data_IF_887459066057
#
_entry.id   IF_887459066057
#
_cell.length_a   1.000
_cell.length_b   1.000
_cell.length_c   1.000
_cell.angle_alpha   90.00
_cell.angle_beta   90.00
_cell.angle_gamma   90.00
#
_symmetry.space_group_name_H-M   'P 1'
#
loop_
_entity.id
_entity.type
_entity.pdbx_description
1 polymer ?
#
# COMPACT_ATOMS: atom_id res chain seq x y z
N UNK A 1 16.28 31.02 0.87
CA UNK A 1 16.47 29.96 1.55
C UNK A 1 15.49 29.97 2.67
N UNK A 2 14.60 29.60 3.22
CA UNK A 2 13.49 29.60 3.84
C UNK A 2 14.29 29.15 5.27
N UNK A 3 14.31 30.39 6.10
CA UNK A 3 15.22 30.35 7.51
C UNK A 3 14.59 29.32 8.50
N UNK A 4 15.06 28.35 8.72
CA UNK A 4 14.14 27.24 8.89
C UNK A 4 14.60 27.38 10.82
N UNK A 5 14.24 27.91 11.58
CA UNK A 5 14.31 27.81 13.08
C UNK A 5 14.63 26.97 13.77
N UNK A 6 15.60 26.20 13.88
CA UNK A 6 15.83 25.11 14.86
C UNK A 6 15.83 25.79 16.15
N UNK A 7 15.83 25.00 17.43
CA UNK A 7 15.44 25.37 19.10
C UNK A 7 16.10 23.94 19.49
N UNK A 8 16.70 24.45 20.37
CA UNK A 8 17.40 23.33 21.14
C UNK A 8 17.05 23.59 22.55
N UNK A 9 16.76 23.00 23.45
CA UNK A 9 16.02 23.01 24.57
C UNK A 9 15.92 21.51 25.41
N UNK A 10 16.91 21.69 26.79
CA UNK A 10 16.90 20.56 27.31
C UNK A 10 15.77 20.97 28.90
N UNK A 11 14.96 19.83 28.95
CA UNK A 11 13.62 19.86 29.58
C UNK A 11 13.62 18.44 30.57
N UNK A 12 13.46 18.63 31.80
CA UNK A 12 13.18 18.00 32.94
C UNK A 12 12.06 17.32 32.23
N UNK A 13 12.13 15.38 32.45
CA UNK A 13 11.03 14.88 32.70
C UNK A 13 10.09 14.51 34.30
N UNK A 14 9.91 15.67 34.43
CA UNK A 14 8.96 15.44 36.14
C UNK A 14 8.12 14.39 36.40
N UNK A 15 7.44 13.84 35.14
CA UNK A 15 6.52 12.58 34.93
C UNK A 15 7.36 11.29 35.06
N UNK A 16 8.63 11.12 35.17
CA UNK A 16 9.17 10.07 35.16
C UNK A 16 10.66 9.96 36.96
N UNK A 17 10.06 10.13 37.82
CA UNK A 17 10.80 10.57 38.69
C UNK A 17 11.66 8.89 39.15
N UNK A 18 12.84 9.16 39.50
CA UNK A 18 13.53 7.99 39.72
C UNK A 18 13.75 7.89 41.57
N UNK A 19 14.19 6.61 42.09
CA UNK A 19 14.03 6.06 42.91
C UNK A 19 14.77 7.33 44.79
N UNK A 20 16.07 7.09 43.57
CA UNK A 20 17.04 8.70 43.93
C UNK A 20 16.20 10.12 44.24
N UNK A 21 14.77 10.85 43.81
CA UNK A 21 14.66 12.08 43.58
C UNK A 21 14.89 12.89 42.76
N UNK A 22 15.78 12.22 41.69
CA UNK A 22 16.42 12.83 40.08
C UNK A 22 15.09 12.58 39.31
N UNK A 23 15.24 13.26 38.21
CA UNK A 23 14.38 13.22 36.70
C UNK A 23 15.40 13.16 36.22
N UNK A 24 15.04 12.32 34.99
CA UNK A 24 15.31 12.14 33.51
C UNK A 24 15.39 13.60 32.75
N UNK A 25 16.71 14.21 32.86
CA UNK A 25 16.97 15.28 31.25
C UNK A 25 16.99 14.88 29.64
N UNK A 26 16.04 15.65 28.99
CA UNK A 26 15.68 15.53 27.82
C UNK A 26 16.47 16.57 26.71
N UNK A 27 16.75 16.58 25.88
CA UNK A 27 17.36 17.29 24.39
C UNK A 27 16.28 17.39 23.62
N UNK A 28 15.36 18.45 23.79
CA UNK A 28 13.89 18.69 22.87
C UNK A 28 14.72 19.75 21.78
N UNK A 29 14.49 19.13 20.22
CA UNK A 29 14.58 19.78 18.56
C UNK A 29 13.27 20.13 18.50
N UNK A 30 13.48 21.60 18.06
CA UNK A 30 11.99 21.67 17.25
C UNK A 30 12.51 22.52 16.42
N UNK A 31 11.78 22.07 15.31
CA UNK A 31 11.86 22.55 13.64
C UNK A 31 10.38 22.74 12.94
N UNK A 32 10.34 23.69 12.52
CA UNK A 32 8.81 24.09 11.71
C UNK A 32 7.84 24.05 12.51
N UNK A 33 7.85 24.02 14.18
CA UNK A 33 6.58 23.53 14.96
C UNK A 33 6.80 21.92 15.23
N UNK A 34 7.52 20.97 14.36
CA UNK A 34 7.39 19.80 14.76
C UNK A 34 8.83 19.82 15.39
N UNK A 35 8.63 18.78 17.22
CA UNK A 35 9.34 18.53 17.98
C UNK A 35 9.90 17.08 17.94
N UNK A 36 11.09 16.94 18.41
CA UNK A 36 11.66 15.64 18.47
C UNK A 36 12.77 15.38 19.99
N UNK A 37 12.60 14.26 20.83
CA UNK A 37 13.01 14.79 21.75
C UNK A 37 14.12 13.25 22.02
N UNK A 38 15.57 13.22 22.81
CA UNK A 38 16.27 12.68 22.83
C UNK A 38 16.90 12.49 24.41
N UNK A 39 16.93 11.48 25.02
CA UNK A 39 17.58 11.51 26.23
C UNK A 39 19.23 11.72 26.19
N UNK A 40 19.37 12.67 26.95
CA UNK A 40 20.74 12.95 27.29
C UNK A 40 21.72 11.87 27.92
N UNK A 41 20.69 10.71 29.02
CA UNK A 41 21.10 9.77 30.05
C UNK A 41 21.40 10.32 31.26
N UNK A 42 21.42 11.55 31.41
CA UNK A 42 21.41 12.21 32.63
C UNK A 42 20.42 12.46 33.64
N UNK A 43 20.21 12.50 34.79
CA UNK A 43 19.19 11.97 35.76
C UNK A 43 19.49 13.53 36.43
N UNK A 44 19.23 14.65 36.94
CA UNK A 44 19.31 16.16 37.32
C UNK A 44 18.02 16.09 38.57
N UNK A 45 18.55 17.04 39.78
CA UNK A 45 17.29 17.13 41.23
C UNK A 45 16.83 18.59 40.33
N UNK A 46 15.22 18.52 40.41
CA UNK A 46 14.73 19.23 40.10
C UNK A 46 14.75 20.97 40.69
N UNK A 47 15.40 20.79 41.91
CA UNK A 47 15.87 22.12 42.53
C UNK A 47 17.03 22.88 41.87
N UNK A 48 17.72 21.93 41.59
CA UNK A 48 19.05 22.50 41.22
C UNK A 48 18.75 22.73 39.25
N UNK A 49 18.23 22.46 38.88
CA UNK A 49 17.44 22.80 37.24
C UNK A 49 17.54 23.84 37.15
N UNK A 50 18.20 25.10 36.48
CA UNK A 50 17.50 26.20 36.06
C UNK A 50 16.68 26.27 34.78
N UNK A 51 15.67 26.53 34.25
CA UNK A 51 15.43 26.09 32.99
C UNK A 51 15.26 27.19 32.40
N UNK A 52 15.98 28.18 32.68
CA UNK A 52 15.77 30.10 31.85
C UNK A 52 17.51 29.60 31.13
N UNK A 53 18.66 29.30 32.15
CA UNK A 53 19.34 29.29 31.90
C UNK A 53 20.11 28.35 30.72
N UNK A 54 19.33 27.12 31.05
CA UNK A 54 19.66 25.69 30.72
C UNK A 54 20.76 25.29 31.08
N UNK A 55 20.57 25.38 32.23
CA UNK A 55 22.09 24.65 33.39
C UNK A 55 21.64 24.10 34.45
N UNK A 56 22.11 23.34 34.92
CA UNK A 56 22.72 22.81 36.29
C UNK A 56 23.08 23.80 37.08
N UNK A 57 22.44 24.70 38.46
CA UNK A 57 23.41 25.26 39.27
C UNK A 57 23.34 24.70 40.70
N UNK A 58 23.81 25.39 41.73
CA UNK A 58 24.82 25.00 43.14
C UNK A 58 23.32 25.20 44.11
N UNK A 59 22.91 23.95 44.57
CA UNK A 59 21.66 24.26 45.37
C UNK A 59 22.57 25.18 46.64
N UNK A 60 21.65 27.02 47.05
CA UNK A 60 21.74 27.37 47.48
C UNK A 60 20.48 26.74 49.01
N UNK A 61 19.55 25.87 49.06
CA UNK A 61 18.58 25.71 50.55
C UNK A 61 19.37 25.36 51.26
N UNK A 62 19.13 26.43 52.39
CA UNK A 62 19.40 25.89 53.83
C UNK A 62 18.69 24.66 54.18
N UNK A 63 20.04 23.19 54.39
CA UNK A 63 18.92 22.43 55.10
C UNK A 63 18.74 21.02 54.14
N UNK A 64 18.70 21.07 52.83
CA UNK A 64 18.57 20.11 52.15
C UNK A 64 20.24 19.69 51.44
N UNK A 65 20.60 18.14 51.65
CA UNK A 65 21.85 17.75 51.16
C UNK A 65 21.56 17.64 49.74
N UNK A 66 22.88 18.35 48.85
CA UNK A 66 22.90 18.71 47.58
C UNK A 66 23.37 16.88 46.99
N UNK A 67 22.35 16.79 45.60
CA UNK A 67 22.35 15.19 45.50
C UNK A 67 23.12 15.51 44.24
N UNK A 68 24.10 16.21 43.94
CA UNK A 68 24.88 16.34 43.09
C UNK A 68 26.33 17.86 43.57
N UNK A 69 27.84 16.77 43.17
CA UNK A 69 28.59 17.74 43.91
C UNK A 69 29.01 18.97 42.46
N UNK A 70 29.92 19.60 43.15
CA UNK A 70 30.30 20.98 42.28
C UNK A 70 31.02 20.34 41.39
N UNK A 71 31.77 19.19 40.97
CA UNK A 71 32.04 18.92 39.61
C UNK A 71 31.48 18.54 38.87
N UNK A 72 30.29 17.21 39.68
CA UNK A 72 29.53 17.04 38.70
C UNK A 72 28.60 18.00 37.87
N UNK A 73 28.31 18.98 38.58
CA UNK A 73 27.62 20.00 38.23
C UNK A 73 28.63 20.79 37.05
N UNK A 74 29.36 21.05 37.17
CA UNK A 74 30.47 21.29 35.85
C UNK A 74 30.14 20.26 34.77
N UNK A 75 30.54 19.28 35.05
CA UNK A 75 30.52 18.24 34.01
C UNK A 75 29.30 17.60 33.37
N UNK A 76 28.22 17.96 33.95
CA UNK A 76 27.09 17.97 33.50
C UNK A 76 26.55 18.67 32.80
N UNK A 77 26.87 20.46 32.99
CA UNK A 77 26.84 21.79 32.40
C UNK A 77 28.02 21.44 31.16
N UNK A 78 29.19 21.26 30.88
CA UNK A 78 30.14 21.04 29.89
C UNK A 78 29.13 19.85 28.63
N UNK A 79 28.58 19.02 29.59
CA UNK A 79 28.12 17.86 28.09
C UNK A 79 26.99 18.65 28.01
N UNK A 80 26.15 19.39 27.97
CA UNK A 80 25.36 19.85 27.31
C UNK A 80 25.27 20.87 26.21
N UNK A 81 26.25 21.64 26.35
CA UNK A 81 27.29 22.56 25.45
C UNK A 81 28.00 21.52 24.52
N UNK A 82 28.34 20.58 25.03
CA UNK A 82 29.01 19.42 23.78
C UNK A 82 27.67 18.87 22.52
N UNK A 83 26.28 18.61 23.69
CA UNK A 83 25.40 17.96 23.10
C UNK A 83 24.69 19.00 21.99
N UNK A 84 24.58 20.66 22.43
CA UNK A 84 24.36 21.78 22.10
C UNK A 84 24.96 21.84 20.35
N UNK A 85 26.51 21.77 20.66
CA UNK A 85 27.22 21.67 19.31
C UNK A 85 27.02 20.67 18.54
N UNK A 86 26.99 19.61 19.06
CA UNK A 86 26.58 18.07 17.94
C UNK A 86 25.13 18.67 17.08
N UNK A 87 24.47 19.06 17.47
CA UNK A 87 22.91 19.49 17.30
C UNK A 87 23.64 20.15 16.17
N UNK A 88 24.19 21.49 16.50
CA UNK A 88 24.62 22.57 14.72
C UNK A 88 25.98 21.68 13.56
N UNK A 89 26.60 20.84 14.32
CA UNK A 89 27.23 19.96 13.33
C UNK A 89 26.51 18.86 12.40
N UNK A 90 25.70 18.54 13.46
CA UNK A 90 24.90 17.59 12.41
C UNK A 90 23.87 18.07 11.56
N UNK A 91 23.14 19.28 11.60
CA UNK A 91 22.91 20.24 11.18
C UNK A 91 23.41 20.58 9.74
N UNK A 92 25.05 20.70 10.09
CA UNK A 92 25.44 21.58 8.76
C UNK A 92 25.69 20.35 8.10
N UNK A 93 25.87 18.71 8.42
CA UNK A 93 25.85 17.68 7.93
C UNK A 93 24.78 17.00 7.00
N UNK A 94 23.68 17.35 7.63
CA UNK A 94 22.41 17.19 6.77
C UNK A 94 22.48 18.26 5.59
N UNK A 95 22.41 19.86 5.79
CA UNK A 95 22.76 20.84 4.83
C UNK A 95 23.57 20.45 3.43
N UNK A 96 24.69 19.65 4.27
CA UNK A 96 26.02 19.83 2.95
C UNK A 96 25.57 18.18 2.30
N UNK A 97 25.19 17.38 2.78
CA UNK A 97 24.29 15.82 2.49
C UNK A 97 22.91 16.62 1.60
N UNK A 98 22.26 17.88 1.32
CA UNK A 98 21.26 17.85 0.32
C UNK A 98 20.26 17.52 1.06
N UNK A 99 19.75 16.55 2.53
CA UNK A 99 19.05 16.28 3.38
C UNK A 99 17.90 17.27 3.97
N UNK A 100 16.45 16.97 3.44
CA UNK A 100 15.69 18.00 4.34
C UNK A 100 15.74 17.69 5.88
N UNK A 101 16.10 19.03 6.35
CA UNK A 101 15.78 19.16 7.74
C UNK A 101 15.15 19.01 8.32
N UNK A 102 14.74 18.01 9.44
CA UNK A 102 13.66 18.09 10.50
C UNK A 102 14.22 17.54 11.81
N UNK A 103 12.90 17.63 12.84
CA UNK A 103 13.09 17.41 14.08
C UNK A 103 14.14 15.85 14.40
N UNK A 104 13.15 15.15 13.52
CA UNK A 104 12.97 13.82 12.91
C UNK A 104 14.69 13.22 12.92
N UNK A 105 14.89 13.72 11.30
CA UNK A 105 16.20 13.65 10.22
C UNK A 105 17.53 14.01 11.43
N UNK A 106 17.39 15.18 12.02
CA UNK A 106 18.54 15.38 13.22
C UNK A 106 18.59 14.67 14.43
N UNK A 107 17.67 14.38 14.93
CA UNK A 107 17.31 13.00 15.90
C UNK A 107 17.80 12.00 15.56
N UNK A 108 17.55 11.52 14.31
CA UNK A 108 18.44 9.94 13.88
C UNK A 108 19.95 10.11 13.40
N UNK A 109 20.14 11.24 12.78
CA UNK A 109 21.67 11.63 12.74
C UNK A 109 22.29 11.76 14.09
N UNK A 110 22.00 12.34 15.09
CA UNK A 110 22.30 12.75 16.58
C UNK A 110 22.24 11.03 17.49
N UNK A 111 21.82 10.28 16.74
CA UNK A 111 21.38 9.15 17.70
C UNK A 111 22.09 7.88 16.74
N UNK A 112 22.40 7.95 16.33
CA UNK A 112 22.96 7.31 15.06
C UNK A 112 22.09 6.05 14.28
N UNK A 113 20.84 6.54 14.69
CA UNK A 113 19.94 5.68 14.11
C UNK A 113 20.17 5.96 12.70
N UNK A 114 20.30 5.08 11.76
CA UNK A 114 20.45 5.23 10.05
C UNK A 114 18.92 5.38 9.76
N UNK A 115 18.35 6.11 9.29
CA UNK A 115 16.98 6.35 8.32
C UNK A 115 16.97 4.83 7.49
N UNK A 116 15.65 4.06 8.26
CA UNK A 116 15.80 2.85 7.41
C UNK A 116 15.38 3.38 5.63
N UNK A 117 16.40 3.03 5.07
CA UNK A 117 16.16 3.20 3.55
C UNK A 117 15.10 1.95 3.01
N UNK A 118 13.73 2.64 2.53
CA UNK A 118 12.97 2.11 2.16
C UNK A 118 13.07 2.14 0.60
N UNK A 119 13.46 0.29 -0.10
CA UNK A 119 13.38 0.60 -1.00
C UNK A 119 12.02 0.26 -1.72
N UNK A 120 12.02 0.40 -3.07
CA UNK A 120 10.34 0.31 -4.16
C UNK A 120 10.54 -1.39 -3.86
N UNK A 121 11.07 -1.67 -4.83
CA UNK A 121 10.81 -3.35 -4.48
C UNK A 121 10.66 -4.29 -3.82
N UNK A 122 11.19 -3.98 -2.66
CA UNK A 122 11.28 -5.18 -1.62
C UNK A 122 9.80 -4.43 -0.59
N UNK A 123 8.85 -3.26 -0.64
CA UNK A 123 8.04 -2.96 -0.65
C UNK A 123 6.43 -3.39 -1.38
N UNK A 124 7.05 -3.90 -2.70
CA UNK A 124 6.34 -4.15 -3.52
C UNK A 124 6.27 -5.55 -3.21
N UNK A 125 7.60 -6.46 -3.39
CA UNK A 125 7.14 -7.62 -2.59
C UNK A 125 6.98 -7.85 -1.52
N UNK A 126 6.74 -7.15 -0.56
CA UNK A 126 6.06 -7.56 0.95
C UNK A 126 4.54 -7.55 0.51
N UNK A 127 4.40 -6.52 -0.32
CA UNK A 127 2.50 -6.08 -0.50
C UNK A 127 2.21 -7.29 -1.29
N UNK A 128 2.72 -8.25 -2.28
CA UNK A 128 2.60 -9.15 -3.14
C UNK A 128 2.72 -10.63 -2.27
N UNK A 129 3.35 -10.48 -1.22
CA UNK A 129 3.65 -11.57 -0.21
C UNK A 129 2.41 -11.66 0.80
N UNK A 130 1.71 -10.44 1.13
CA UNK A 130 0.70 -10.65 1.76
C UNK A 130 -0.81 -10.42 1.02
N UNK A 131 -0.76 -10.35 -0.25
CA UNK A 131 -1.83 -10.31 -1.03
C UNK A 131 -1.95 -12.30 -1.30
N UNK A 132 -0.75 -12.76 -1.62
CA UNK A 132 -0.57 -14.01 -1.61
C UNK A 132 -1.36 -15.01 -0.54
N UNK A 133 -0.60 -14.65 1.12
CA UNK A 133 -1.44 -15.39 2.05
C UNK A 133 -2.86 -14.64 2.38
N UNK A 134 -3.23 -14.08 1.35
CA UNK A 134 -5.03 -13.88 1.40
C UNK A 134 -5.50 -14.49 0.55
N UNK A 135 -4.94 -15.31 -0.62
CA UNK A 135 -5.89 -16.03 -1.42
C UNK A 135 -6.61 -16.55 -0.88
N UNK A 136 -8.14 -16.77 -1.25
CA UNK A 136 -9.40 -17.01 -1.05
C UNK A 136 -9.79 -16.51 -0.14
N UNK A 137 -9.24 -15.86 1.24
CA UNK A 137 -9.63 -14.44 1.82
C UNK A 137 -10.08 -13.13 1.29
N UNK A 138 -10.72 -13.05 0.46
CA UNK A 138 -11.09 -11.56 -0.33
C UNK A 138 -9.66 -11.30 -1.66
N UNK A 139 -8.62 -11.98 -1.16
CA UNK A 139 -8.16 -12.20 -2.49
C UNK A 139 -8.02 -13.14 -3.23
N UNK A 140 -8.02 -13.09 -4.79
CA UNK A 140 -7.68 -14.44 -5.74
C UNK A 140 -6.60 -14.35 -6.45
N UNK A 141 -6.28 -15.58 -7.06
CA UNK A 141 -4.71 -15.82 -7.19
C UNK A 141 -4.37 -14.99 -8.70
N UNK A 142 -5.88 -15.01 -9.57
CA UNK A 142 -5.66 -13.57 -10.16
C UNK A 142 -5.11 -12.73 -10.08
N UNK A 143 -5.63 -11.64 -9.01
CA UNK A 143 -5.28 -10.64 -8.52
C UNK A 143 -4.02 -10.22 -8.06
N UNK A 144 -3.20 -11.75 -7.81
CA UNK A 144 -2.13 -11.75 -6.90
C UNK A 144 -0.75 -11.83 -7.87
N UNK A 145 -1.45 -12.56 -9.24
CA UNK A 145 -0.41 -13.05 -10.48
C UNK A 145 -0.52 -11.46 -11.35
N UNK A 146 -1.45 -10.39 -11.16
CA UNK A 146 -1.12 -9.36 -11.88
C UNK A 146 -0.42 -8.34 -10.73
N UNK A 147 -0.07 -8.80 -9.43
CA UNK A 147 0.41 -7.15 -8.57
C UNK A 147 2.30 -8.06 -9.19
N UNK A 148 2.50 -9.21 -9.22
CA UNK A 148 3.90 -10.01 -9.93
C UNK A 148 4.07 -9.48 -11.11
N UNK A 149 3.11 -9.32 -12.15
CA UNK A 149 3.07 -8.50 -13.30
C UNK A 149 3.84 -7.20 -13.35
N UNK A 150 3.44 -6.48 -12.23
CA UNK A 150 3.34 -5.29 -12.76
C UNK A 150 4.79 -4.42 -11.45
N UNK A 151 5.19 -6.38 -10.47
CA UNK A 151 6.39 -5.91 -9.93
C UNK A 151 7.73 -6.19 -11.11
N UNK A 152 7.40 -7.07 -11.97
CA UNK A 152 8.48 -7.79 -12.93
C UNK A 152 8.94 -6.73 -14.14
N UNK A 153 7.81 -5.97 -14.57
CA UNK A 153 7.78 -4.76 -15.09
C UNK A 153 8.29 -3.56 -14.79
N UNK A 154 8.09 -2.96 -13.09
CA UNK A 154 8.91 -2.21 -12.33
C UNK A 154 10.57 -2.39 -12.52
N UNK A 155 10.84 -3.75 -12.25
CA UNK A 155 12.04 -4.20 -12.18
C UNK A 155 12.62 -4.25 -12.86
N UNK A 156 12.10 -4.34 -14.41
CA UNK A 156 12.95 -4.12 -15.82
C UNK A 156 12.95 -2.68 -16.41
N UNK A 157 11.98 -1.80 -15.91
CA UNK A 157 11.95 -0.67 -15.92
C UNK A 157 13.46 -0.09 -15.42
N UNK A 158 13.22 0.01 -13.97
CA UNK A 158 14.62 -0.13 -13.00
C UNK A 158 15.94 -0.01 -13.70
N UNK A 159 16.41 -1.34 -14.20
CA UNK A 159 17.31 -1.60 -15.18
C UNK A 159 17.33 -1.27 -16.20
N UNK A 160 16.65 -0.64 -17.34
CA UNK A 160 16.35 0.02 -18.40
C UNK A 160 16.37 1.40 -18.46
N UNK A 161 15.93 1.89 -17.74
CA UNK A 161 15.89 3.57 -17.57
C UNK A 161 17.32 3.57 -16.67
N UNK A 162 17.47 3.58 -15.29
CA UNK A 162 18.25 4.00 -14.40
C UNK A 162 19.39 2.79 -14.36
N UNK A 163 19.56 2.10 -14.84
CA UNK A 163 20.82 0.73 -14.53
C UNK A 163 20.59 0.54 -12.77
N UNK A 164 19.95 0.50 -12.21
CA UNK A 164 19.93 -0.05 -10.97
C UNK A 164 19.01 -0.75 -10.60
N UNK A 165 19.21 -1.91 -9.36
CA UNK A 165 18.43 -3.32 -9.05
C UNK A 165 17.13 -2.77 -8.28
N UNK A 166 17.35 -1.85 -7.70
CA UNK A 166 16.33 -0.72 -7.11
C UNK A 166 16.43 0.80 -6.71
N UNK A 167 15.00 0.76 -6.02
CA UNK A 167 15.19 2.97 -5.83
C UNK A 167 14.46 3.26 -4.45
N UNK A 168 15.25 3.70 -4.04
CA UNK A 168 14.79 4.58 -2.41
C UNK A 168 13.14 5.01 -3.05
N UNK A 169 12.44 4.48 -1.90
CA UNK A 169 10.79 5.19 -1.79
C UNK A 169 10.52 6.65 -1.85
N UNK A 170 11.91 7.24 -1.61
CA UNK A 170 11.70 9.23 -1.39
C UNK A 170 12.30 9.57 -2.78
N UNK A 171 12.67 8.61 -3.33
CA UNK A 171 13.48 9.47 -4.60
C UNK A 171 12.00 9.26 -6.23
N UNK A 172 10.67 8.83 -5.54
CA UNK A 172 10.01 8.92 -6.55
C UNK A 172 9.50 10.23 -6.94
N UNK A 173 9.03 10.13 -7.91
CA UNK A 173 8.74 11.46 -8.35
C UNK A 173 7.47 11.50 -9.01
N UNK A 174 6.97 12.88 -9.78
CA UNK A 174 5.95 12.77 -11.28
C UNK A 174 6.95 11.94 -12.65
N UNK A 175 8.50 12.20 -13.04
CA UNK A 175 8.44 11.81 -13.50
C UNK A 175 8.66 10.18 -14.06
N UNK A 176 8.96 9.87 -12.69
CA UNK A 176 9.04 8.30 -12.07
C UNK A 176 7.74 7.68 -12.61
N UNK A 177 6.55 8.34 -12.71
CA UNK A 177 5.80 7.59 -13.15
C UNK A 177 5.30 7.77 -14.54
N UNK A 178 5.34 8.98 -15.07
CA UNK A 178 5.61 9.31 -16.38
C UNK A 178 6.60 8.29 -17.09
N UNK A 179 7.63 8.17 -16.89
CA UNK A 179 8.81 7.66 -17.79
C UNK A 179 7.95 5.69 -17.53
N UNK A 180 7.92 5.46 -16.41
CA UNK A 180 7.25 4.01 -16.32
C UNK A 180 6.20 3.80 -17.65
N UNK A 181 5.23 4.84 -17.44
CA UNK A 181 3.75 5.04 -18.84
C UNK A 181 4.90 5.41 -19.85
N UNK A 182 5.66 5.83 -20.64
CA UNK A 182 6.45 5.64 -21.67
C UNK A 182 7.19 4.13 -22.18
N UNK A 183 8.03 3.70 -21.23
CA UNK A 183 8.55 1.98 -21.40
C UNK A 183 7.50 1.45 -21.11
N UNK A 184 6.47 1.22 -20.78
CA UNK A 184 5.57 0.15 -20.79
C UNK A 184 5.07 -0.10 -22.03
N UNK A 185 4.51 1.22 -22.80
CA UNK A 185 3.98 1.73 -24.31
C UNK A 185 5.11 1.59 -25.09
N UNK A 186 6.46 1.76 -25.26
CA UNK A 186 7.46 1.97 -26.05
C UNK A 186 8.19 0.47 -26.74
N UNK A 187 8.92 0.35 -25.39
CA UNK A 187 9.34 -0.88 -25.05
C UNK A 187 8.75 -2.22 -24.86
N UNK A 188 7.45 -2.32 -23.54
CA UNK A 188 6.74 -3.20 -23.90
C UNK A 188 5.38 -3.30 -24.38
N UNK A 189 5.30 -2.35 -25.62
CA UNK A 189 3.88 -2.49 -26.44
C UNK A 189 2.82 -2.38 -26.17
N UNK A 190 2.65 -2.30 -24.68
CA UNK A 190 1.43 -2.42 -23.98
C UNK A 190 -0.07 -1.42 -24.40
N UNK A 191 -0.51 -1.97 -24.53
CA UNK A 191 -2.12 -1.27 -24.53
C UNK A 191 -2.37 -0.06 -23.45
N UNK A 192 -3.35 1.13 -24.00
CA UNK A 192 -3.15 1.49 -22.74
C UNK A 192 -4.33 1.46 -21.92
N UNK A 193 -5.00 0.72 -21.64
CA UNK A 193 -5.93 0.27 -20.68
C UNK A 193 -5.15 -1.01 -19.92
N UNK A 194 -4.35 -1.61 -20.38
CA UNK A 194 -3.35 -2.41 -19.52
C UNK A 194 -2.72 -1.38 -18.71
N UNK A 195 -1.65 -0.69 -19.62
CA UNK A 195 -0.72 0.12 -19.05
C UNK A 195 -1.64 1.16 -17.65
N UNK A 196 -2.46 1.47 -17.97
CA UNK A 196 -3.32 2.31 -16.44
C UNK A 196 -3.75 0.79 -15.80
N UNK A 197 -3.72 0.04 -15.90
CA UNK A 197 -4.14 -1.15 -14.40
C UNK A 197 -2.48 -1.24 -13.91
N UNK A 198 -1.30 -1.27 -14.28
CA UNK A 198 -0.10 -1.23 -13.87
C UNK A 198 -0.11 0.01 -13.13
N UNK A 199 -0.07 0.98 -13.93
CA UNK A 199 0.38 2.14 -13.50
C UNK A 199 -0.76 2.23 -11.40
N UNK A 200 -1.85 1.90 -11.64
CA UNK A 200 -2.77 2.19 -10.59
C UNK A 200 -2.44 1.05 -9.30
N UNK A 201 -1.74 -0.13 -9.96
CA UNK A 201 -1.16 -0.80 -8.98
C UNK A 201 -0.07 -0.01 -8.30
N UNK A 202 0.85 0.24 -9.09
CA UNK A 202 1.74 1.01 -8.24
C UNK A 202 1.46 2.18 -7.15
N UNK A 203 0.18 2.74 -7.75
CA UNK A 203 -0.56 3.89 -7.03
C UNK A 203 -1.07 3.37 -6.01
N UNK A 204 -1.72 2.63 -5.96
CA UNK A 204 -1.79 1.82 -4.55
C UNK A 204 -0.92 1.57 -3.60
N UNK A 205 0.12 0.83 -3.87
CA UNK A 205 1.21 0.58 -2.90
C UNK A 205 1.77 1.65 -2.51
N UNK A 206 2.01 3.05 -3.55
CA UNK A 206 2.79 3.88 -2.81
C UNK A 206 1.70 5.04 -2.08
N UNK A 207 0.39 5.17 -2.35
CA UNK A 207 -0.81 5.36 -1.62
C UNK A 207 -0.74 4.86 -0.03
N UNK A 208 -0.35 3.48 0.42
CA UNK A 208 0.00 2.36 1.45
C UNK A 208 1.17 2.81 2.23
N UNK A 209 1.90 3.51 1.19
CA UNK A 209 3.26 3.90 1.99
C UNK A 209 2.89 5.23 2.70
N UNK A 210 2.38 6.25 2.09
CA UNK A 210 2.22 7.40 2.86
C UNK A 210 0.89 7.32 4.27
N UNK A 211 0.00 6.57 3.82
CA UNK A 211 -0.47 5.77 5.07
C UNK A 211 -0.17 5.68 6.15
N UNK A 212 1.21 4.82 6.15
CA UNK A 212 2.37 3.88 7.03
C UNK A 212 3.27 5.35 7.16
N UNK A 213 2.77 6.81 6.70
CA UNK A 213 4.01 7.85 7.05
C UNK A 213 5.37 7.39 6.78
N UNK A 214 5.89 6.80 5.83
CA UNK A 214 6.89 6.46 4.70
C UNK A 214 7.19 7.51 4.25
N UNK A 215 6.25 8.15 3.23
CA UNK A 215 6.12 9.37 2.15
C UNK A 215 5.23 10.14 2.93
N UNK A 216 6.18 11.70 3.05
CA UNK A 216 5.26 13.05 3.28
C UNK A 216 3.99 13.23 2.62
N UNK A 217 3.92 12.81 1.27
CA UNK A 217 2.75 13.27 0.69
C UNK A 217 3.03 12.09 -0.82
N UNK A 218 1.78 11.69 -1.52
CA UNK A 218 1.87 10.79 -2.72
C UNK A 218 2.55 11.22 -3.82
N UNK A 219 3.63 11.00 -4.19
CA UNK A 219 4.60 11.67 -5.51
C UNK A 219 3.30 11.73 -6.32
N UNK A 220 2.42 10.52 -6.79
CA UNK A 220 2.32 10.53 -8.31
C UNK A 220 0.68 10.92 -8.02
N UNK A 221 0.57 12.33 -7.08
CA UNK A 221 -0.69 12.97 -6.82
C UNK A 221 -1.23 13.89 -8.26
N UNK A 222 -0.34 14.51 -9.20
CA UNK A 222 -0.88 15.03 -9.89
C UNK A 222 -1.04 14.13 -11.62
N UNK A 223 -0.67 12.83 -11.50
CA UNK A 223 -0.70 11.80 -12.51
C UNK A 223 -2.27 11.69 -12.04
N UNK A 224 -2.64 11.96 -13.87
CA UNK A 224 -3.46 11.46 -14.27
C UNK A 224 -3.95 10.02 -15.17
N UNK A 225 -4.24 8.59 -14.83
CA UNK A 225 -4.15 7.49 -15.53
C UNK A 225 -5.42 7.43 -16.20
N UNK A 226 -4.72 7.82 -17.68
CA UNK A 226 -5.54 7.82 -18.75
C UNK A 226 -6.66 6.78 -19.45
N UNK A 227 -7.54 6.29 -19.83
CA UNK A 227 -8.05 5.63 -19.97
C UNK A 227 -8.86 5.35 -21.68
N UNK A 228 -8.42 4.41 -22.50
CA UNK A 228 -9.35 4.31 -23.64
C UNK A 228 -10.76 4.06 -23.69
N UNK A 229 -11.76 4.41 -23.68
CA UNK A 229 -13.04 3.49 -24.06
C UNK A 229 -13.11 2.70 -25.12
N UNK A 230 -13.30 1.64 -24.63
CA UNK A 230 -13.73 0.51 -25.21
C UNK A 230 -14.93 0.46 -25.89
N UNK A 231 -15.10 0.31 -27.39
CA UNK A 231 -16.19 -0.05 -27.49
C UNK A 231 -16.47 -1.56 -27.96
N UNK A 232 -17.21 -2.13 -27.23
CA UNK A 232 -17.58 -3.74 -27.30
C UNK A 232 -19.09 -4.31 -28.31
N UNK A 233 -18.39 -4.82 -29.37
CA UNK A 233 -19.64 -4.97 -30.04
C UNK A 233 -20.48 -6.05 -29.59
N UNK A 234 -21.79 -6.37 -29.74
CA UNK A 234 -22.60 -7.65 -29.33
C UNK A 234 -23.19 -8.05 -30.56
N UNK A 235 -23.64 -9.41 -30.30
CA UNK A 235 -24.57 -10.13 -31.26
C UNK A 235 -25.96 -9.15 -31.53
N UNK A 236 -26.45 -9.04 -32.36
CA UNK A 236 -27.74 -9.23 -33.00
C UNK A 236 -28.58 -10.25 -32.43
N UNK A 237 -29.89 -10.56 -32.64
CA UNK A 237 -30.92 -11.65 -32.52
C UNK A 237 -30.70 -12.72 -33.53
N UNK A 238 -30.57 -11.50 -35.24
CA UNK A 238 -30.25 -12.70 -36.16
C UNK A 238 -28.89 -12.99 -36.10
N UNK A 239 -28.24 -12.54 -35.79
CA UNK A 239 -26.55 -13.47 -35.60
C UNK A 239 -26.77 -14.67 -34.19
N UNK A 240 -27.22 -14.33 -33.38
CA UNK A 240 -27.80 -15.62 -32.15
C UNK A 240 -28.60 -16.68 -33.05
N UNK A 241 -29.26 -16.19 -33.43
CA UNK A 241 -30.04 -17.46 -33.99
C UNK A 241 -29.50 -18.15 -35.51
N UNK A 242 -28.57 -17.34 -36.66
CA UNK A 242 -27.61 -18.01 -37.04
C UNK A 242 -26.34 -19.01 -36.38
N UNK A 243 -26.10 -18.69 -35.34
CA UNK A 243 -25.44 -19.86 -34.43
C UNK A 243 -26.16 -20.82 -34.18
N UNK A 244 -27.60 -20.55 -33.53
CA UNK A 244 -28.84 -21.50 -33.05
C UNK A 244 -28.49 -22.54 -33.83
N UNK A 245 -28.63 -22.00 -35.32
CA UNK A 245 -29.32 -22.81 -36.25
C UNK A 245 -27.99 -23.81 -36.82
N UNK A 246 -26.82 -22.81 -36.86
CA UNK A 246 -25.01 -23.53 -37.48
C UNK A 246 -25.30 -25.12 -36.88
N UNK A 247 -25.37 -25.60 -38.26
CA UNK A 247 -24.90 -27.50 -38.07
C UNK A 247 -23.48 -27.90 -37.89
N UNK A 248 -22.92 -28.40 -36.59
CA UNK A 248 -21.89 -28.34 -36.47
C UNK A 248 -21.75 -30.60 -36.42
N UNK A 249 -20.70 -30.96 -37.23
CA UNK A 249 -20.47 -32.22 -37.37
C UNK A 249 -19.66 -32.80 -35.55
N UNK A 250 -19.14 -31.74 -35.43
CA UNK A 250 -18.00 -32.11 -33.72
C UNK A 250 -19.16 -32.20 -33.05
N UNK A 251 -19.53 -32.70 -32.05
CA UNK A 251 -19.97 -33.13 -30.86
C UNK A 251 -19.38 -32.04 -29.79
N UNK A 252 -18.21 -31.95 -29.54
CA UNK A 252 -17.65 -31.12 -28.66
C UNK A 252 -18.00 -29.21 -28.93
N UNK A 253 -18.17 -29.23 -30.64
CA UNK A 253 -18.32 -27.50 -30.78
C UNK A 253 -19.59 -27.26 -30.54
N UNK A 254 -20.92 -28.73 -30.77
CA UNK A 254 -21.98 -28.20 -30.34
C UNK A 254 -22.27 -27.69 -29.06
N UNK A 255 -21.54 -28.62 -28.31
CA UNK A 255 -21.56 -28.16 -26.52
C UNK A 255 -21.27 -27.32 -26.20
N UNK A 256 -19.82 -26.67 -26.93
CA UNK A 256 -19.38 -25.53 -26.79
C UNK A 256 -20.43 -24.44 -27.24
N UNK A 257 -21.35 -24.05 -28.61
CA UNK A 257 -21.93 -23.12 -28.81
C UNK A 257 -23.34 -23.07 -28.20
N UNK A 258 -24.16 -24.29 -27.57
CA UNK A 258 -24.67 -24.22 -26.74
C UNK A 258 -24.20 -23.55 -25.24
N UNK A 259 -23.53 -23.96 -24.69
CA UNK A 259 -22.81 -23.10 -23.69
C UNK A 259 -22.64 -21.74 -23.97
N UNK A 260 -22.32 -21.29 -24.88
CA UNK A 260 -22.12 -20.12 -25.63
C UNK A 260 -23.72 -18.99 -25.20
N UNK A 261 -24.40 -19.99 -25.98
CA UNK A 261 -25.92 -19.47 -25.98
C UNK A 261 -26.93 -19.12 -24.78
N UNK A 262 -26.36 -20.57 -23.81
CA UNK A 262 -27.22 -20.31 -22.26
C UNK A 262 -26.33 -18.79 -21.82
N UNK A 263 -25.01 -19.08 -22.27
CA UNK A 263 -24.69 -17.50 -21.86
C UNK A 263 -24.65 -16.64 -21.81
N UNK A 264 -25.43 -16.18 -23.33
CA UNK A 264 -26.17 -15.25 -24.12
C UNK A 264 -27.65 -15.07 -22.95
N UNK A 265 -28.24 -15.57 -22.69
CA UNK A 265 -29.90 -15.76 -22.55
C UNK A 265 -29.45 -15.81 -20.73
N UNK A 266 -28.96 -15.99 -20.63
CA UNK A 266 -28.76 -15.66 -18.85
C UNK A 266 -28.35 -14.17 -18.36
N UNK A 267 -26.70 -14.11 -19.44
CA UNK A 267 -25.84 -13.46 -18.56
C UNK A 267 -25.14 -13.31 -17.73
N UNK A 268 -24.76 -15.02 -17.59
CA UNK A 268 -23.64 -15.36 -17.05
C UNK A 268 -22.43 -15.78 -17.54
N UNK A 269 -21.33 -15.60 -16.47
CA UNK A 269 -19.76 -16.06 -16.94
C UNK A 269 -19.62 -17.09 -17.49
N UNK A 270 -18.67 -17.09 -18.20
CA UNK A 270 -18.14 -19.24 -18.14
C UNK A 270 -18.36 -19.45 -17.26
N UNK A 271 -17.70 -18.56 -15.96
CA UNK A 271 -17.16 -19.44 -14.72
C UNK A 271 -18.68 -19.42 -13.44
N UNK A 272 -19.41 -18.57 -13.74
CA UNK A 272 -20.43 -19.10 -13.55
C UNK A 272 -21.14 -20.80 -13.94
N UNK A 273 -21.98 -20.38 -15.40
CA UNK A 273 -22.49 -21.58 -15.85
C UNK A 273 -21.38 -22.84 -15.54
N UNK A 274 -19.79 -22.89 -15.67
CA UNK A 274 -19.51 -24.17 -15.39
C UNK A 274 -19.59 -24.38 -14.06
N UNK A 275 -19.38 -23.42 -12.87
CA UNK A 275 -19.81 -23.94 -11.18
C UNK A 275 -22.05 -24.39 -11.17
N UNK A 276 -22.75 -23.84 -12.27
CA UNK A 276 -23.91 -24.17 -12.10
C UNK A 276 -24.52 -25.31 -11.78
N UNK A 277 -25.38 -25.83 -10.92
CA UNK A 277 -25.58 -27.33 -10.20
C UNK A 277 -26.80 -27.41 -10.48
N UNK A 278 -27.99 -28.43 -10.87
CA UNK A 278 -29.38 -28.36 -10.81
C UNK A 278 -29.82 -27.78 -9.19
N UNK A 279 -29.31 -27.85 -8.02
CA UNK A 279 -29.66 -27.37 -7.20
C UNK A 279 -29.78 -25.55 -7.12
N UNK A 280 -29.07 -25.28 -8.27
CA UNK A 280 -29.17 -23.52 -8.68
C UNK A 280 -30.85 -23.29 -9.40
N UNK A 281 -31.22 -24.51 -10.14
CA UNK A 281 -32.73 -24.25 -10.34
C UNK A 281 -33.68 -24.55 -9.69
N UNK A 282 -34.70 -23.75 -9.44
CA UNK A 282 -36.11 -23.61 -8.77
C UNK A 282 -37.22 -22.79 -9.29
N UNK A 283 -38.37 -23.08 -8.61
CA UNK A 283 -39.55 -22.35 -9.06
C UNK A 283 -39.62 -21.42 -8.61
N UNK A 284 -40.11 -20.48 -9.16
CA UNK A 284 -40.26 -18.90 -8.72
C UNK A 284 -41.56 -18.32 -8.05
N UNK A 285 -41.64 -17.29 -7.74
CA UNK A 285 -42.94 -17.01 -7.20
C UNK A 285 -44.09 -16.81 -8.00
N UNK A 286 -43.32 -16.87 -9.63
CA UNK A 286 -44.05 -16.89 -10.90
C UNK A 286 -45.04 -17.96 -11.31
N UNK A 287 -44.13 -18.82 -10.92
CA UNK A 287 -44.24 -20.36 -11.28
C UNK A 287 -43.63 -20.82 -12.31
N UNK A 288 -42.13 -19.71 -12.68
CA UNK A 288 -41.81 -20.28 -13.85
C UNK A 288 -39.83 -20.61 -12.85
N UNK A 289 -39.36 -21.34 -14.01
CA UNK A 289 -38.02 -21.65 -13.43
C UNK A 289 -37.24 -20.68 -13.18
N UNK A 290 -36.15 -20.81 -12.39
CA UNK A 290 -34.93 -19.46 -12.70
C UNK A 290 -33.73 -20.05 -11.54
N UNK A 291 -32.81 -19.18 -11.57
CA UNK A 291 -31.81 -19.88 -11.40
C UNK A 291 -31.35 -18.60 -10.49
N UNK A 292 -30.89 -19.46 -9.10
CA UNK A 292 -30.46 -18.51 -7.96
C UNK A 292 -29.21 -18.91 -7.56
N UNK A 293 -28.34 -17.82 -8.09
CA UNK A 293 -26.83 -18.34 -7.59
C UNK A 293 -26.09 -17.00 -7.53
N UNK A 294 -24.93 -16.70 -6.97
CA UNK A 294 -23.77 -15.91 -6.53
C UNK A 294 -22.74 -15.98 -7.92
N UNK A 295 -22.81 -14.50 -8.00
CA UNK A 295 -21.31 -14.07 -9.67
C UNK A 295 -20.27 -14.72 -8.50
N UNK A 296 -19.58 -15.42 -8.76
CA UNK A 296 -18.42 -15.82 -8.96
C UNK A 296 -17.05 -14.66 -8.14
N UNK A 297 -17.34 -13.97 -9.38
CA UNK A 297 -16.50 -12.55 -8.99
C UNK A 297 -16.88 -11.33 -7.93
N UNK A 298 -17.55 -11.71 -7.20
CA UNK A 298 -18.37 -10.46 -6.39
C UNK A 298 -18.75 -11.09 -5.60
N UNK A 299 -19.16 -12.14 -5.36
CA UNK A 299 -20.45 -12.93 -4.51
C UNK A 299 -21.86 -11.52 -4.65
N UNK A 300 -21.54 -11.39 -5.44
CA UNK A 300 -23.46 -10.58 -5.61
C UNK A 300 -24.59 -11.92 -6.12
N UNK A 301 -25.52 -11.69 -5.69
CA UNK A 301 -27.11 -12.75 -5.41
C UNK A 301 -27.27 -12.27 -6.82
N UNK A 302 -27.40 -13.61 -7.70
CA UNK A 302 -28.31 -13.24 -8.88
C UNK A 302 -29.34 -14.28 -8.93
N UNK A 303 -30.11 -13.53 -9.43
CA UNK A 303 -31.85 -14.26 -9.63
C UNK A 303 -32.33 -14.18 -11.14
N UNK A 304 -32.23 -15.13 -12.01
CA UNK A 304 -32.07 -15.06 -13.56
C UNK A 304 -33.28 -15.82 -13.72
N UNK A 305 -34.38 -15.15 -14.49
CA UNK A 305 -35.60 -16.32 -15.47
C UNK A 305 -34.76 -16.79 -16.21
N UNK A 306 -35.10 -17.77 -16.15
CA UNK A 306 -34.97 -19.20 -17.29
C UNK A 306 -36.04 -18.71 -18.52
N UNK A 307 -35.38 -18.39 -19.77
CA UNK A 307 -36.07 -17.89 -20.89
C UNK A 307 -36.36 -19.07 -21.57
N UNK A 308 -36.95 -19.53 -22.46
CA UNK A 308 -37.63 -20.70 -23.69
C UNK A 308 -36.19 -21.57 -23.69
N UNK A 309 -35.15 -20.88 -24.42
CA UNK A 309 -34.54 -20.89 -25.43
C UNK A 309 -33.40 -21.55 -24.12
N UNK A 310 -33.28 -20.98 -22.78
CA UNK A 310 -31.73 -21.40 -21.72
C UNK A 310 -32.40 -22.62 -21.68
N UNK A 311 -33.88 -22.53 -21.12
CA UNK A 311 -34.66 -23.46 -20.72
C UNK A 311 -34.56 -24.83 -21.35
N UNK A 312 -34.33 -24.87 -22.65
CA UNK A 312 -34.32 -26.34 -24.01
C UNK A 312 -32.47 -26.48 -23.79
N UNK A 313 -31.96 -25.84 -23.57
CA UNK A 313 -30.14 -26.13 -23.77
C UNK A 313 -30.02 -27.02 -21.95
N UNK A 314 -30.92 -26.26 -20.89
CA UNK A 314 -30.64 -27.49 -19.85
C UNK A 314 -31.81 -28.28 -19.52
N UNK A 315 -32.68 -28.62 -20.43
CA UNK A 315 -33.24 -29.85 -20.63
C UNK A 315 -32.76 -30.85 -21.33
N UNK A 316 -31.60 -30.55 -22.60
CA UNK A 316 -30.81 -31.09 -23.81
C UNK A 316 -29.85 -32.00 -22.69
N UNK A 317 -29.78 -31.52 -21.67
CA UNK A 317 -28.40 -31.82 -21.05
C UNK A 317 -28.92 -32.69 -19.85
N UNK A 318 -30.21 -32.73 -19.44
CA UNK A 318 -30.40 -33.06 -17.91
C UNK A 318 -30.41 -34.64 -18.01
N UNK A 319 -30.63 -35.22 -19.06
CA UNK A 319 -30.25 -36.84 -18.85
C UNK A 319 -28.70 -37.17 -19.56
N UNK A 320 -27.53 -36.24 -20.14
CA UNK A 320 -26.57 -36.75 -20.60
C UNK A 320 -25.89 -37.70 -19.49
N UNK A 321 -24.76 -38.39 -19.32
CA UNK A 321 -24.61 -39.36 -18.20
C UNK A 321 -23.09 -38.68 -17.24
N UNK A 322 -22.88 -37.87 -18.18
CA UNK A 322 -21.58 -36.83 -17.89
C UNK A 322 -22.14 -36.05 -16.68
N UNK A 323 -23.57 -35.72 -17.05
CA UNK A 323 -24.12 -33.96 -16.78
C UNK A 323 -24.15 -34.92 -15.04
N UNK A 324 -24.99 -35.51 -15.46
CA UNK A 324 -25.89 -37.27 -13.69
C UNK A 324 -24.70 -37.40 -12.81
N UNK A 325 -23.65 -37.97 -13.61
CA UNK A 325 -22.90 -38.53 -12.85
C UNK A 325 -21.72 -37.11 -11.91
N UNK A 326 -21.70 -36.19 -12.82
CA UNK A 326 -21.21 -34.84 -12.14
C UNK A 326 -21.62 -34.19 -11.22
N UNK A 327 -22.92 -34.69 -10.99
CA UNK A 327 -23.61 -33.29 -10.06
C UNK A 327 -24.10 -31.92 -10.37
N UNK A 328 -23.09 -32.04 -11.92
CA UNK A 328 -23.37 -30.25 -12.84
C UNK A 328 -24.04 -30.20 -13.79
#
# INVERSE_FOLDING_TARGET
>A
MLNRTLAVLFILKKSKPQTNGTYPLYMRLTIDGKRAEITTKRFVDADSWDAKSQKLIPKTSLGKKAIHSSEEIKSINEYLKTLDRQVYDAQKDLLNAGKKITAETLKNKLTGVEEKQRMLLQIVEQHNNDIKTLIGKGYTKATWTKYCTTKNHITEFLKWKYRISDINLKELNYEFVTDFEFYLKSEKSIDVNTNAKYIKNLKKIVTECVAKNWLDKDPFMAYKVKRKQTERQYLTEAEIQAIEEKELEIERLVHIRDLFLFSCYTGLSYTDVYNLTPNNVSLGIDGERWIFTHRQKTETASRIPLLPPALAILEKYSSDPKVVNSGK
#
